data_IF_877580234376
#
_entry.id   IF_877580234376
#
_cell.length_a   1.000
_cell.length_b   1.000
_cell.length_c   1.000
_cell.angle_alpha   90.00
_cell.angle_beta   90.00
_cell.angle_gamma   90.00
#
_symmetry.space_group_name_H-M   'P 1'
#
loop_
_entity.id
_entity.type
_entity.pdbx_description
1 polymer ?
#
# COMPACT_ATOMS: atom_id res chain seq x y z
N UNK A 1 17.94 12.13 21.75
CA UNK A 1 17.24 10.79 21.53
C UNK A 1 16.19 10.98 20.95
N UNK A 2 14.78 11.69 21.52
CA UNK A 2 13.65 11.95 21.24
C UNK A 2 13.68 12.32 19.22
N UNK A 3 14.46 13.56 19.16
CA UNK A 3 14.80 14.14 17.89
C UNK A 3 15.31 13.34 17.13
N UNK A 4 16.45 11.81 17.41
CA UNK A 4 17.05 11.06 16.75
C UNK A 4 15.82 9.90 16.61
N UNK A 5 14.78 9.56 17.17
CA UNK A 5 14.18 8.50 17.08
C UNK A 5 13.02 9.07 16.04
N UNK A 6 12.71 10.58 16.11
CA UNK A 6 11.48 11.26 15.10
C UNK A 6 12.25 10.99 13.62
N UNK A 7 13.51 11.01 13.52
CA UNK A 7 14.36 11.15 12.36
C UNK A 7 14.05 10.09 11.70
N UNK A 8 14.29 9.24 12.59
CA UNK A 8 14.70 8.16 11.78
C UNK A 8 13.15 6.96 11.45
N UNK A 9 12.30 7.60 12.23
CA UNK A 9 10.85 6.79 11.73
C UNK A 9 10.47 7.76 10.76
N UNK A 10 10.75 9.38 10.59
CA UNK A 10 9.73 9.81 9.27
C UNK A 10 11.14 9.54 8.57
N UNK A 11 12.02 9.45 8.50
CA UNK A 11 13.15 8.71 7.49
C UNK A 11 12.36 7.67 6.56
N UNK A 12 12.71 6.19 6.98
CA UNK A 12 12.32 5.35 6.89
C UNK A 12 10.64 5.19 6.48
N UNK A 13 9.86 5.51 7.03
CA UNK A 13 8.28 5.64 6.48
C UNK A 13 7.58 6.34 5.84
N UNK A 14 8.82 7.70 5.24
CA UNK A 14 8.32 8.58 4.45
C UNK A 14 8.74 7.92 3.13
N UNK A 15 9.80 7.43 2.83
CA UNK A 15 10.81 7.28 1.24
C UNK A 15 9.80 5.93 0.88
N UNK A 16 9.43 5.31 1.81
CA UNK A 16 9.18 3.99 1.24
C UNK A 16 7.40 3.75 0.96
N UNK A 17 6.87 4.42 1.89
CA UNK A 17 4.91 4.38 1.17
C UNK A 17 4.93 5.50 0.33
N UNK A 18 6.09 6.33 -0.12
CA UNK A 18 5.81 6.92 -1.31
C UNK A 18 6.09 6.08 -2.48
N UNK A 19 7.47 5.32 -2.31
CA UNK A 19 7.78 4.43 -3.46
C UNK A 19 6.79 3.35 -3.66
N UNK A 20 6.04 2.50 -2.92
CA UNK A 20 4.60 2.10 -2.77
C UNK A 20 3.61 1.79 -3.60
N UNK A 21 3.04 3.56 -2.91
CA UNK A 21 2.18 4.13 -3.82
C UNK A 21 2.27 4.26 -5.11
N UNK A 22 3.30 4.70 -5.47
CA UNK A 22 3.56 5.23 -6.99
C UNK A 22 4.06 3.85 -7.91
N UNK A 23 4.49 2.64 -6.82
CA UNK A 23 4.20 1.30 -7.95
C UNK A 23 2.95 0.79 -7.88
N UNK A 24 2.18 1.36 -6.61
CA UNK A 24 0.49 0.80 -7.15
C UNK A 24 -0.11 1.21 -7.98
N UNK A 25 0.10 3.00 -8.24
CA UNK A 25 -0.45 3.61 -9.37
C UNK A 25 -0.10 3.51 -10.79
N UNK A 26 1.50 2.89 -10.98
CA UNK A 26 2.18 2.59 -12.10
C UNK A 26 1.20 1.18 -12.28
N UNK A 27 1.24 -0.28 -11.67
CA UNK A 27 0.30 -1.36 -11.44
C UNK A 27 -0.43 -1.21 -12.06
N UNK A 28 -1.59 -0.73 -11.40
CA UNK A 28 -2.90 -0.68 -11.73
C UNK A 28 -2.86 -0.13 -13.37
N UNK A 29 -2.33 1.34 -13.34
CA UNK A 29 -2.60 1.27 -15.38
C UNK A 29 -1.98 0.53 -15.95
N UNK A 30 -1.17 -0.43 -15.77
CA UNK A 30 -0.99 -1.51 -16.45
C UNK A 30 -1.41 -2.81 -16.34
N UNK A 31 -2.34 -2.75 -15.38
CA UNK A 31 -3.09 -4.17 -15.62
C UNK A 31 -4.39 -3.71 -14.69
N UNK A 32 -5.49 -2.94 -15.88
CA UNK A 32 -6.75 -2.68 -15.93
C UNK A 32 -7.92 -3.31 -15.15
N UNK A 33 -7.98 -4.88 -15.37
CA UNK A 33 -8.35 -5.66 -14.82
C UNK A 33 -8.60 -5.65 -13.32
N UNK A 34 -6.67 -5.52 -12.97
CA UNK A 34 -7.14 -5.64 -11.29
C UNK A 34 -7.17 -4.34 -10.52
N UNK A 35 -7.12 -3.27 -11.07
CA UNK A 35 -7.73 -2.26 -10.91
C UNK A 35 -9.46 -2.35 -10.92
N UNK A 36 -10.26 -2.51 -11.94
CA UNK A 36 -11.57 -2.69 -11.81
C UNK A 36 -12.06 -4.15 -10.74
N UNK A 37 -11.20 -4.68 -10.63
CA UNK A 37 -11.61 -5.76 -9.42
C UNK A 37 -11.57 -5.06 -8.20
N UNK A 38 -10.56 -4.03 -7.97
CA UNK A 38 -10.41 -3.61 -6.45
C UNK A 38 -11.57 -2.52 -6.33
N UNK A 39 -11.81 -1.74 -7.57
CA UNK A 39 -12.81 -0.78 -7.39
C UNK A 39 -13.99 -1.03 -7.39
N UNK A 40 -14.29 -2.83 -7.78
CA UNK A 40 -15.91 -3.47 -7.46
C UNK A 40 -15.79 -3.40 -6.20
N UNK A 41 -14.84 -4.20 -5.05
CA UNK A 41 -14.65 -4.39 -3.93
C UNK A 41 -14.85 -3.26 -3.02
N UNK A 42 -14.35 -2.40 -3.80
CA UNK A 42 -14.27 -1.01 -3.01
C UNK A 42 -16.11 -0.55 -3.01
N UNK A 43 -16.37 -0.46 -4.11
CA UNK A 43 -18.11 0.20 -4.21
C UNK A 43 -18.62 -0.62 -3.31
N UNK A 44 -18.68 -2.24 -3.72
CA UNK A 44 -19.35 -3.28 -2.68
C UNK A 44 -19.04 -3.02 -1.18
N UNK A 45 -18.19 -2.88 -0.70
CA UNK A 45 -18.08 -2.29 0.88
C UNK A 45 -18.60 -1.51 1.48
N UNK A 46 -17.41 0.06 0.41
CA UNK A 46 -17.37 1.12 1.39
C UNK A 46 -19.08 1.64 0.71
N UNK A 47 -19.43 1.79 -0.79
CA UNK A 47 -19.99 2.76 -1.78
C UNK A 47 -19.29 4.39 -1.80
N UNK A 48 -20.28 4.87 -1.82
CA UNK A 48 -20.43 6.23 -2.18
C UNK A 48 -20.68 7.14 -1.23
N UNK A 49 -21.26 6.67 -0.42
CA UNK A 49 -22.21 7.47 0.61
C UNK A 49 -21.10 8.19 2.14
N UNK A 50 -19.57 7.61 2.23
CA UNK A 50 -18.69 7.45 3.12
C UNK A 50 -17.46 7.52 2.99
N UNK A 51 -16.74 7.95 3.38
CA UNK A 51 -15.20 7.83 3.06
C UNK A 51 -14.63 6.22 4.04
N UNK A 52 -13.45 6.16 3.25
CA UNK A 52 -12.90 4.44 3.81
C UNK A 52 -12.57 4.56 5.51
N UNK A 53 -12.45 3.75 6.11
CA UNK A 53 -12.00 3.92 7.55
C UNK A 53 -10.79 2.17 8.02
N UNK A 54 -10.56 2.41 8.58
CA UNK A 54 -9.63 1.36 8.81
C UNK A 54 -10.09 -0.11 9.08
N UNK A 55 -11.34 0.00 9.43
CA UNK A 55 -12.12 -1.36 9.83
C UNK A 55 -12.33 -2.02 7.94
N UNK A 56 -12.44 -1.33 7.24
CA UNK A 56 -13.29 -1.77 5.76
C UNK A 56 -12.12 -2.96 5.16
N UNK A 57 -11.12 -2.72 5.60
CA UNK A 57 -9.95 -3.60 5.01
C UNK A 57 -10.43 -5.21 5.51
N UNK A 58 -10.78 -5.59 6.16
CA UNK A 58 -11.38 -6.56 6.76
C UNK A 58 -12.48 -7.26 5.93
N UNK A 59 -13.23 -7.01 4.63
CA UNK A 59 -13.81 -7.39 4.20
C UNK A 59 -13.52 -7.16 2.64
N UNK A 60 -12.12 -6.49 2.79
CA UNK A 60 -11.85 -6.36 1.33
C UNK A 60 -10.59 -7.09 0.95
N UNK A 61 -10.77 -8.56 1.14
CA UNK A 61 -9.34 -9.23 1.06
C UNK A 61 -8.78 -9.16 -0.44
N UNK A 62 -9.52 -9.01 -1.69
CA UNK A 62 -8.99 -8.91 -3.00
C UNK A 62 -7.82 -7.68 -3.29
N UNK A 63 -8.29 -6.60 -2.48
CA UNK A 63 -7.61 -5.07 -2.32
C UNK A 63 -6.37 -5.79 -1.53
N UNK A 64 -6.34 -6.12 -0.32
CA UNK A 64 -5.01 -6.67 0.50
C UNK A 64 -4.58 -7.75 -0.02
N UNK A 65 -5.15 -8.55 -0.48
CA UNK A 65 -4.03 -9.57 -1.51
C UNK A 65 -3.28 -8.91 -2.27
N UNK A 66 -4.10 -7.87 -3.21
CA UNK A 66 -3.40 -7.36 -4.59
C UNK A 66 -2.38 -6.09 -3.68
N UNK A 67 -2.46 -5.55 -2.36
CA UNK A 67 -1.33 -4.77 -1.72
C UNK A 67 -0.01 -5.27 -1.18
N UNK A 68 -0.32 -6.85 -0.80
CA UNK A 68 0.27 -8.16 -0.42
C UNK A 68 1.33 -8.12 -1.58
N UNK A 69 0.57 -8.73 -3.08
CA UNK A 69 1.49 -9.33 -4.27
C UNK A 69 2.39 -8.07 -4.50
N UNK A 70 1.20 -6.70 -4.49
CA UNK A 70 2.61 -5.38 -5.24
C UNK A 70 4.03 -5.77 -3.80
N UNK A 71 3.50 -5.43 -2.91
CA UNK A 71 5.02 -5.93 -2.01
C UNK A 71 5.78 -6.99 -2.49
N UNK A 72 5.30 -7.83 -2.83
CA UNK A 72 6.19 -9.41 -2.98
C UNK A 72 6.81 -8.79 -3.91
N UNK A 73 6.26 -8.41 -5.44
CA UNK A 73 7.12 -7.93 -6.72
C UNK A 73 7.54 -7.34 -6.60
N UNK A 74 7.04 -5.90 -5.97
CA UNK A 74 8.21 -4.83 -5.80
C UNK A 74 8.10 -4.39 -4.88
N UNK A 75 9.60 -5.43 -4.15
CA UNK A 75 9.96 -4.82 -3.05
C UNK A 75 10.90 -3.76 -2.89
N UNK A 76 10.89 -2.91 -2.01
CA UNK A 76 11.66 -1.98 -2.27
C UNK A 76 12.91 -2.00 -1.50
N UNK A 77 13.20 -2.38 -0.96
CA UNK A 77 14.60 -2.91 0.04
C UNK A 77 15.04 -4.10 -0.17
N UNK A 78 14.97 -4.78 -1.11
CA UNK A 78 15.19 -6.38 -1.71
C UNK A 78 16.65 -6.90 -1.21
N UNK A 79 17.36 -6.10 -0.61
CA UNK A 79 18.51 -6.86 -0.01
C UNK A 79 18.68 -6.56 1.90
N UNK A 80 17.59 -5.97 1.97
CA UNK A 80 17.25 -4.63 3.51
C UNK A 80 18.43 -4.22 4.07
N UNK A 81 18.54 -3.39 4.75
CA UNK A 81 19.41 -2.47 5.40
C UNK A 81 20.85 -3.30 5.92
N UNK A 82 21.89 -2.90 5.86
CA UNK A 82 23.00 -3.01 5.87
C UNK A 82 23.07 -3.50 7.69
N UNK A 83 23.67 -4.66 8.32
CA UNK A 83 23.59 -4.88 9.31
C UNK A 83 25.24 -4.79 9.57
N UNK A 84 25.12 -3.78 10.51
CA UNK A 84 26.96 -3.30 11.34
C UNK A 84 26.33 -3.57 12.79
#
# INVERSE_FOLDING_TARGET
VLLDLARGFFGAGSTTIRVSVDWMCLVMAGFPEVQKKIHMEIDDVIGRDRFPTYKDHLQMPYTEAAICELMRWKTIIPLNLMRS
#
